data_IF_238926884091
#
_entry.id   IF_238926884091
#
_cell.length_a   1.000
_cell.length_b   1.000
_cell.length_c   1.000
_cell.angle_alpha   90.00
_cell.angle_beta   90.00
_cell.angle_gamma   90.00
#
_symmetry.space_group_name_H-M   'P 1'
#
loop_
_entity.id
_entity.type
_entity.pdbx_description
1 polymer ?
#
# COMPACT_ATOMS: atom_id res chain seq x y z
N UNK A 1 -1.72 12.43 77.86
CA UNK A 1 -1.72 13.69 77.92
C UNK A 1 -1.56 14.32 76.35
N UNK A 2 -2.75 15.36 76.59
CA UNK A 2 -3.54 15.92 75.64
C UNK A 2 -2.24 16.64 74.03
N UNK A 3 -2.97 16.32 72.85
CA UNK A 3 -2.64 17.03 71.42
C UNK A 3 -3.10 18.74 71.65
N UNK A 4 -2.42 19.21 71.27
CA UNK A 4 -3.09 19.44 70.04
C UNK A 4 -2.64 20.25 68.66
N UNK A 5 -3.90 19.87 67.92
CA UNK A 5 -3.76 20.37 66.75
C UNK A 5 -3.41 21.60 65.80
N UNK A 6 -2.98 21.73 64.87
CA UNK A 6 -3.04 23.22 63.99
C UNK A 6 -3.21 22.61 62.54
N UNK A 7 -4.31 23.62 62.52
CA UNK A 7 -5.35 24.11 61.17
C UNK A 7 -4.44 24.89 60.38
N UNK A 8 -3.95 24.58 59.29
CA UNK A 8 -3.12 25.57 58.54
C UNK A 8 -4.89 25.93 57.32
N UNK A 9 -5.16 27.09 57.57
CA UNK A 9 -6.05 27.41 56.54
C UNK A 9 -5.42 28.21 55.08
N UNK A 10 -5.98 27.63 53.94
CA UNK A 10 -5.66 28.06 52.66
C UNK A 10 -6.45 28.95 52.35
N UNK A 11 -6.57 30.42 51.86
CA UNK A 11 -6.90 31.34 51.05
C UNK A 11 -6.77 31.27 49.52
N UNK A 12 -7.85 30.70 48.90
CA UNK A 12 -8.03 30.40 47.90
C UNK A 12 -8.31 31.98 46.74
N UNK A 13 -7.59 32.83 46.21
CA UNK A 13 -7.56 33.76 45.50
C UNK A 13 -8.54 33.44 44.13
N UNK A 14 -9.61 34.02 44.13
CA UNK A 14 -10.02 33.64 42.60
C UNK A 14 -9.83 34.51 41.60
N UNK A 15 -9.06 34.50 40.57
CA UNK A 15 -8.25 36.00 39.62
C UNK A 15 -10.09 35.61 38.68
N UNK A 16 -10.70 36.10 38.12
CA UNK A 16 -11.22 35.73 36.72
C UNK A 16 -11.14 37.03 35.71
N UNK A 17 -10.57 36.17 34.81
CA UNK A 17 -10.09 36.33 33.61
C UNK A 17 -11.23 36.29 32.65
N UNK A 18 -11.90 38.03 32.40
CA UNK A 18 -12.91 37.95 31.06
C UNK A 18 -12.66 37.86 29.62
N UNK A 19 -12.93 36.86 29.11
CA UNK A 19 -12.34 36.79 27.62
C UNK A 19 -13.56 37.33 27.08
N UNK A 20 -13.24 37.84 26.14
CA UNK A 20 -13.99 39.05 25.37
C UNK A 20 -13.31 38.25 24.23
N UNK A 21 -14.56 37.62 23.56
CA UNK A 21 -14.42 36.85 22.17
C UNK A 21 -15.04 38.15 21.02
N UNK A 22 -13.77 38.18 20.02
CA UNK A 22 -14.29 39.14 18.87
C UNK A 22 -14.31 38.18 17.53
N UNK A 23 -15.87 38.11 17.36
CA UNK A 23 -16.04 37.31 16.22
C UNK A 23 -15.32 37.80 14.73
N UNK A 24 -14.08 37.41 13.77
CA UNK A 24 -14.04 38.03 13.14
C UNK A 24 -14.72 37.47 11.97
N UNK A 25 -16.03 38.58 11.42
CA UNK A 25 -16.60 37.94 10.19
C UNK A 25 -15.68 37.79 8.61
N UNK A 26 -15.59 37.35 8.00
CA UNK A 26 -14.68 36.30 6.95
C UNK A 26 -15.88 37.06 5.90
N UNK A 27 -14.87 37.81 4.91
CA UNK A 27 -15.76 38.29 3.64
C UNK A 27 -16.01 37.10 2.69
N UNK A 28 -16.90 36.89 2.44
CA UNK A 28 -17.58 35.76 1.29
C UNK A 28 -16.89 36.37 -0.24
N UNK A 29 -16.07 36.20 -0.59
CA UNK A 29 -15.66 35.85 -2.17
C UNK A 29 -16.59 34.92 -2.83
N UNK A 30 -17.36 36.16 -4.00
CA UNK A 30 -18.40 35.82 -4.91
C UNK A 30 -17.55 34.39 -5.99
N UNK A 31 -17.81 33.97 -6.33
CA UNK A 31 -17.10 33.05 -7.65
C UNK A 31 -17.67 34.15 -8.49
N UNK A 32 -16.90 34.32 -9.46
CA UNK A 32 -17.13 35.34 -10.97
C UNK A 32 -16.96 33.54 -11.61
N UNK A 33 -17.84 33.45 -12.55
CA UNK A 33 -17.40 33.12 -13.93
C UNK A 33 -16.55 33.38 -14.93
N UNK A 34 -16.06 32.81 -15.19
CA UNK A 34 -14.72 32.81 -16.34
C UNK A 34 -15.45 31.99 -18.01
N UNK A 35 -16.16 32.57 -18.55
CA UNK A 35 -16.71 32.20 -19.72
C UNK A 35 -15.46 31.82 -20.69
N UNK A 36 -15.33 30.51 -21.14
CA UNK A 36 -14.36 29.90 -22.26
C UNK A 36 -14.70 30.42 -23.38
N UNK A 37 -14.13 31.17 -24.13
CA UNK A 37 -14.86 31.52 -25.50
C UNK A 37 -13.50 30.74 -26.32
N UNK A 38 -14.59 29.87 -27.21
CA UNK A 38 -14.11 29.24 -28.61
C UNK A 38 -12.96 30.08 -29.60
N UNK A 39 -11.69 29.57 -29.86
CA UNK A 39 -11.33 30.33 -30.90
C UNK A 39 -10.67 29.27 -31.48
N UNK A 40 -11.48 29.39 -32.98
CA UNK A 40 -11.30 28.47 -34.05
C UNK A 40 -9.92 29.12 -34.76
N UNK A 41 -8.88 28.18 -34.91
CA UNK A 41 -7.88 28.88 -35.63
C UNK A 41 -8.14 28.12 -36.80
N UNK A 42 -8.33 29.31 -38.17
CA UNK A 42 -8.21 28.93 -39.32
C UNK A 42 -6.94 28.50 -40.13
N UNK A 43 -6.75 27.25 -40.93
CA UNK A 43 -5.87 26.76 -42.01
C UNK A 43 -5.27 27.64 -42.99
N UNK A 44 -4.09 28.30 -42.37
CA UNK A 44 -3.39 28.62 -43.54
C UNK A 44 -2.38 27.91 -44.43
N UNK A 45 -2.50 27.28 -45.90
CA UNK A 45 -2.09 26.94 -46.30
C UNK A 45 -0.84 28.14 -47.27
N UNK A 46 0.67 27.21 -47.56
CA UNK A 46 1.63 27.90 -47.67
C UNK A 46 2.67 26.82 -48.56
N UNK A 47 2.57 26.80 -49.94
CA UNK A 47 3.02 26.13 -50.55
C UNK A 47 4.49 26.57 -50.87
N UNK A 48 5.40 25.93 -51.25
CA UNK A 48 6.96 26.63 -51.87
C UNK A 48 7.57 25.21 -51.66
N UNK A 49 7.78 24.97 -53.28
CA UNK A 49 8.54 23.85 -54.05
C UNK A 49 9.99 24.57 -53.99
N UNK A 50 10.89 22.65 -54.13
CA UNK A 50 11.88 22.41 -54.91
C UNK A 50 12.60 21.31 -54.43
N UNK A 51 12.66 19.98 -54.60
CA UNK A 51 13.07 19.03 -55.46
C UNK A 51 14.87 19.14 -55.48
N UNK A 52 15.14 17.72 -54.76
CA UNK A 52 15.72 16.96 -54.85
C UNK A 52 15.33 15.41 -54.86
N UNK A 53 15.41 14.29 -56.23
CA UNK A 53 15.28 13.44 -55.77
C UNK A 53 16.84 13.05 -55.67
N UNK A 54 17.13 11.90 -55.24
CA UNK A 54 17.90 10.61 -53.97
C UNK A 54 17.34 8.97 -54.32
N UNK A 55 17.05 8.47 -55.37
CA UNK A 55 16.77 6.96 -54.83
C UNK A 55 18.21 6.19 -54.38
N UNK A 56 17.44 5.34 -53.44
CA UNK A 56 18.47 4.38 -52.92
C UNK A 56 17.09 3.09 -52.18
N UNK A 57 17.26 1.86 -52.71
CA UNK A 57 16.60 0.76 -52.37
C UNK A 57 16.79 0.42 -51.50
N UNK A 58 16.45 -0.10 -50.43
CA UNK A 58 16.34 -1.07 -49.51
C UNK A 58 15.04 -1.61 -48.67
N UNK A 59 15.42 -2.86 -48.83
CA UNK A 59 13.94 -3.38 -48.83
C UNK A 59 13.27 -2.89 -47.40
N UNK A 60 12.04 -3.22 -46.81
CA UNK A 60 11.36 -3.15 -45.35
C UNK A 60 12.02 -4.38 -44.50
N UNK A 61 12.27 -4.51 -43.38
CA UNK A 61 12.70 -5.29 -42.42
C UNK A 61 11.39 -4.83 -41.87
N UNK A 62 10.34 -6.20 -42.00
CA UNK A 62 9.26 -6.91 -41.16
C UNK A 62 9.76 -6.69 -39.55
N UNK A 63 9.88 -6.25 -38.79
CA UNK A 63 10.07 -6.47 -37.66
C UNK A 63 8.96 -5.25 -36.71
N UNK A 64 7.85 -5.90 -37.25
CA UNK A 64 6.32 -5.97 -35.97
C UNK A 64 6.65 -6.69 -34.58
N UNK A 65 7.50 -6.64 -33.96
CA UNK A 65 7.91 -6.79 -32.56
C UNK A 65 6.54 -6.33 -32.17
N UNK A 66 5.33 -6.62 -31.26
CA UNK A 66 4.43 -6.12 -30.97
C UNK A 66 5.26 -5.84 -29.44
N UNK A 67 4.59 -4.18 -29.29
CA UNK A 67 4.98 -3.58 -28.17
C UNK A 67 3.56 -3.69 -27.80
N UNK A 68 3.61 -4.56 -26.96
CA UNK A 68 2.57 -4.38 -25.98
C UNK A 68 2.30 -3.25 -25.06
N UNK A 69 1.54 -2.28 -25.33
CA UNK A 69 1.42 -1.05 -24.40
C UNK A 69 1.80 -1.26 -22.94
N UNK A 70 2.58 -0.60 -22.67
CA UNK A 70 3.13 -1.01 -21.29
C UNK A 70 2.12 -0.07 -20.38
N UNK A 71 1.07 0.51 -21.20
CA UNK A 71 -0.30 0.68 -20.48
C UNK A 71 -1.16 -0.10 -19.68
N UNK A 72 -1.47 -1.42 -20.23
CA UNK A 72 -2.14 -2.49 -19.96
C UNK A 72 -1.27 -3.49 -19.15
N UNK A 73 0.13 -3.10 -18.23
CA UNK A 73 0.55 -4.02 -17.78
C UNK A 73 -0.03 -4.46 -16.74
N UNK A 74 -0.13 -6.23 -16.03
CA UNK A 74 -0.83 -6.20 -14.75
C UNK A 74 0.12 -5.56 -13.88
N UNK A 75 -1.03 -5.45 -12.49
CA UNK A 75 -0.25 -5.12 -10.66
C UNK A 75 0.72 -6.14 -10.78
N UNK A 76 0.93 -7.02 -11.35
CA UNK A 76 2.23 -8.01 -10.93
C UNK A 76 2.96 -9.19 -11.99
N UNK A 77 3.56 -8.15 -12.84
CA UNK A 77 3.55 -9.24 -14.20
C UNK A 77 4.74 -10.13 -14.46
N UNK A 78 5.37 -9.99 -13.01
CA UNK A 78 6.51 -11.13 -12.79
C UNK A 78 5.84 -11.88 -11.43
N UNK A 79 4.58 -12.09 -11.49
CA UNK A 79 4.35 -12.64 -10.97
C UNK A 79 4.57 -14.48 -11.05
N UNK A 80 5.43 -15.03 -10.10
CA UNK A 80 5.47 -16.68 -10.35
C UNK A 80 4.54 -17.18 -10.15
N UNK A 81 4.36 -17.56 -11.66
CA UNK A 81 3.16 -17.96 -12.32
C UNK A 81 3.74 -19.70 -12.68
N UNK A 82 2.73 -20.48 -12.29
CA UNK A 82 3.24 -22.15 -13.08
C UNK A 82 3.30 -22.38 -14.26
N UNK A 83 4.25 -22.69 -14.59
CA UNK A 83 4.50 -22.98 -16.09
C UNK A 83 2.90 -23.85 -17.06
N UNK A 84 2.19 -24.32 -15.76
CA UNK A 84 1.18 -25.07 -16.66
C UNK A 84 -0.30 -24.34 -15.75
N UNK A 85 -1.52 -23.85 -16.31
CA UNK A 85 -2.50 -23.79 -15.56
C UNK A 85 -3.75 -24.77 -16.07
N UNK A 86 -4.09 -25.04 -14.85
CA UNK A 86 -5.71 -26.56 -15.22
C UNK A 86 -6.54 -25.83 -16.47
N UNK A 87 -6.87 -26.93 -17.58
CA UNK A 87 -7.63 -26.20 -18.09
C UNK A 87 -9.47 -26.38 -17.19
N UNK A 88 -9.20 -27.09 -16.08
CA UNK A 88 -10.30 -27.13 -14.86
C UNK A 88 -10.23 -25.44 -13.89
N UNK A 89 -9.38 -24.97 -14.17
CA UNK A 89 -9.21 -23.22 -13.80
C UNK A 89 -10.01 -22.22 -14.51
N UNK A 90 -11.44 -21.91 -14.23
CA UNK A 90 -12.08 -21.01 -15.39
C UNK A 90 -11.10 -19.63 -14.85
N UNK A 91 -11.64 -18.70 -16.40
CA UNK A 91 -10.64 -17.64 -16.81
C UNK A 91 -11.03 -16.44 -15.93
N UNK A 92 -12.19 -16.59 -14.94
CA UNK A 92 -12.77 -15.45 -14.06
C UNK A 92 -12.19 -15.86 -12.76
N UNK A 93 -11.67 -16.86 -12.58
CA UNK A 93 -10.82 -17.31 -11.23
C UNK A 93 -9.26 -16.33 -10.89
N UNK A 94 -9.02 -16.09 -9.77
CA UNK A 94 -7.78 -15.37 -9.38
C UNK A 94 -7.28 -16.33 -8.83
N UNK A 95 -5.91 -15.89 -9.35
CA UNK A 95 -4.50 -16.73 -9.29
C UNK A 95 -4.10 -15.77 -7.91
N UNK A 96 -3.72 -16.48 -6.85
CA UNK A 96 -3.45 -15.74 -5.61
C UNK A 96 -2.40 -16.45 -5.20
N UNK A 97 -1.87 -17.32 -5.76
CA UNK A 97 -0.04 -17.56 -5.42
C UNK A 97 0.51 -18.28 -6.48
N UNK A 98 1.41 -18.95 -6.71
CA UNK A 98 2.46 -19.34 -7.80
C UNK A 98 1.22 -21.06 -7.96
N UNK A 99 0.50 -21.68 -6.86
CA UNK A 99 0.44 -22.58 -6.69
C UNK A 99 -1.42 -22.53 -6.98
N UNK A 100 -1.76 -21.09 -6.39
CA UNK A 100 -3.46 -21.39 -5.95
C UNK A 100 -4.32 -20.69 -6.77
N UNK A 101 -5.25 -21.18 -7.11
CA UNK A 101 -6.07 -19.66 -7.47
C UNK A 101 -7.26 -20.23 -6.77
N UNK A 102 -8.47 -19.20 -7.02
CA UNK A 102 -9.97 -18.65 -6.14
C UNK A 102 -11.17 -18.51 -6.93
N UNK A 103 -11.67 -19.44 -7.33
CA UNK A 103 -12.62 -19.22 -7.58
C UNK A 103 -13.89 -18.17 -7.90
N UNK A 104 -14.82 -17.66 -8.42
CA UNK A 104 -15.95 -16.90 -7.93
C UNK A 104 -16.93 -17.26 -7.14
N UNK A 105 -16.92 -18.59 -6.81
CA UNK A 105 -17.87 -19.37 -5.64
C UNK A 105 -17.01 -19.10 -4.36
N UNK A 106 -15.59 -18.94 -4.02
CA UNK A 106 -14.40 -18.64 -3.20
C UNK A 106 -13.60 -19.81 -3.10
N UNK A 107 -14.03 -21.36 -4.15
CA UNK A 107 -12.76 -22.09 -3.71
C UNK A 107 -11.67 -21.70 -4.18
N UNK A 108 -10.92 -22.67 -2.69
CA UNK A 108 -9.43 -22.67 -3.66
C UNK A 108 -9.12 -23.72 -3.91
N UNK A 109 -8.48 -23.71 -5.43
CA UNK A 109 -7.82 -24.66 -6.21
C UNK A 109 -6.23 -24.67 -6.28
N UNK A 110 -5.36 -25.89 -6.45
CA UNK A 110 -4.65 -26.13 -6.99
C UNK A 110 -4.50 -25.46 -8.58
N UNK A 111 -3.39 -24.59 -8.94
CA UNK A 111 -3.70 -24.13 -10.15
C UNK A 111 -3.35 -25.43 -11.56
N UNK A 112 -2.27 -26.15 -10.96
CA UNK A 112 -1.81 -27.09 -12.37
C UNK A 112 -2.84 -28.43 -11.94
N UNK A 113 -2.92 -28.47 -11.06
CA UNK A 113 -4.15 -29.67 -10.98
C UNK A 113 -5.67 -29.09 -11.07
N UNK A 114 -6.28 -28.23 -11.20
CA UNK A 114 -7.81 -27.59 -10.55
C UNK A 114 -8.17 -28.50 -9.40
N UNK A 115 -7.27 -29.60 -8.52
CA UNK A 115 -8.24 -30.13 -7.48
C UNK A 115 -8.36 -28.94 -6.50
N UNK A 116 -9.28 -29.18 -5.51
CA UNK A 116 -9.72 -28.45 -4.32
C UNK A 116 -9.05 -28.49 -2.89
N UNK A 117 -8.76 -27.39 -2.83
CA UNK A 117 -7.33 -27.34 -1.10
C UNK A 117 -8.65 -27.38 -0.40
N UNK A 118 -8.15 -28.03 0.90
CA UNK A 118 -8.58 -28.04 1.83
C UNK A 118 -7.76 -28.16 3.18
N UNK A 119 -6.33 -27.65 2.92
CA UNK A 119 -5.77 -27.63 3.85
C UNK A 119 -6.00 -26.18 4.85
N UNK A 120 -6.09 -26.62 6.17
CA UNK A 120 -7.02 -25.62 7.11
C UNK A 120 -5.53 -24.29 6.91
N UNK A 121 -4.71 -24.77 6.63
CA UNK A 121 -3.02 -23.96 6.95
C UNK A 121 -3.49 -22.35 5.91
N UNK A 122 -3.91 -22.91 4.77
CA UNK A 122 -4.03 -22.40 3.57
C UNK A 122 -5.41 -21.24 3.18
N UNK A 123 -6.88 -22.23 4.06
CA UNK A 123 -8.08 -22.09 3.40
C UNK A 123 -8.75 -21.49 4.57
N UNK A 124 -7.86 -21.74 6.02
CA UNK A 124 -8.75 -21.85 7.50
C UNK A 124 -9.79 -22.88 7.93
N UNK A 125 -10.25 -22.82 8.27
CA UNK A 125 -11.73 -23.29 8.93
C UNK A 125 -12.86 -21.72 9.15
N UNK A 126 -14.36 -22.68 9.30
CA UNK A 126 -14.87 -21.27 9.69
C UNK A 126 -15.03 -20.78 10.59
N UNK A 127 -14.34 -21.22 11.93
CA UNK A 127 -14.10 -20.23 13.16
C UNK A 127 -12.69 -19.53 13.02
N UNK A 128 -11.74 -19.55 12.04
CA UNK A 128 -10.43 -19.23 11.83
C UNK A 128 -9.46 -18.68 10.89
N UNK A 129 -9.03 -17.98 10.40
CA UNK A 129 -8.80 -16.99 9.30
C UNK A 129 -7.27 -17.91 9.22
N UNK A 130 -6.85 -18.45 8.06
CA UNK A 130 -5.27 -18.60 7.42
C UNK A 130 -4.30 -17.39 7.68
N UNK A 131 -3.74 -17.46 8.21
CA UNK A 131 -2.28 -16.29 7.97
C UNK A 131 -2.35 -15.99 6.51
N UNK A 132 -2.30 -14.84 6.05
CA UNK A 132 -2.62 -14.67 4.20
C UNK A 132 -1.45 -14.83 4.07
N UNK A 133 -0.62 -15.34 4.33
CA UNK A 133 1.14 -15.34 3.75
C UNK A 133 1.41 -16.49 3.70
N UNK A 134 0.61 -17.42 4.23
CA UNK A 134 0.52 -19.03 4.26
C UNK A 134 0.88 -19.45 2.64
N UNK A 135 -0.01 -19.13 1.83
CA UNK A 135 0.01 -19.61 0.66
C UNK A 135 1.02 -18.93 -0.03
N UNK A 136 1.93 -18.15 0.11
CA UNK A 136 3.07 -17.64 -0.50
C UNK A 136 4.57 -17.82 -0.03
N UNK A 137 4.20 -18.77 1.03
CA UNK A 137 5.48 -18.60 1.86
C UNK A 137 6.04 -16.92 2.78
N UNK A 138 5.47 -16.27 2.94
CA UNK A 138 5.52 -15.18 3.45
C UNK A 138 6.24 -14.50 2.63
N UNK A 139 6.02 -14.41 0.82
CA UNK A 139 6.33 -13.21 0.06
C UNK A 139 4.69 -12.74 -0.60
N UNK A 140 4.79 -11.23 -0.80
CA UNK A 140 3.61 -10.54 -0.67
C UNK A 140 3.49 -10.91 -2.60
N UNK A 141 2.05 -11.35 -2.72
CA UNK A 141 1.44 -11.45 -4.05
C UNK A 141 0.67 -11.13 -4.69
N UNK A 142 0.73 -10.02 -5.67
CA UNK A 142 -0.82 -9.46 -6.17
C UNK A 142 -1.49 -10.30 -6.95
N UNK A 143 -2.70 -10.39 -6.70
CA UNK A 143 -3.38 -11.34 -7.52
C UNK A 143 -3.56 -11.01 -9.08
N UNK A 144 -3.42 -12.14 -9.65
CA UNK A 144 -3.58 -11.67 -11.16
C UNK A 144 -5.03 -12.52 -11.82
N UNK A 145 -5.55 -12.04 -12.84
CA UNK A 145 -6.71 -13.14 -13.50
C UNK A 145 -6.32 -14.33 -13.92
N UNK A 146 -6.93 -15.58 -14.05
CA UNK A 146 -6.66 -16.69 -14.60
C UNK A 146 -6.24 -16.65 -15.53
N UNK A 147 -7.08 -15.97 -16.89
CA UNK A 147 -6.94 -15.31 -17.88
C UNK A 147 -5.31 -14.68 -18.63
N UNK A 148 -5.04 -13.57 -17.36
CA UNK A 148 -4.08 -13.05 -17.59
C UNK A 148 -3.17 -14.36 -17.57
N UNK A 149 -3.06 -15.10 -16.66
CA UNK A 149 -1.54 -16.33 -15.85
C UNK A 149 -1.71 -17.08 -17.21
N UNK A 150 -2.97 -17.55 -18.17
CA UNK A 150 -2.81 -18.43 -18.72
C UNK A 150 -2.12 -17.84 -20.07
N UNK A 151 -2.17 -16.62 -20.49
CA UNK A 151 -1.66 -16.04 -21.29
C UNK A 151 -0.18 -15.37 -21.15
N UNK A 152 0.28 -15.31 -19.68
CA UNK A 152 1.40 -15.18 -19.48
C UNK A 152 2.83 -15.97 -19.84
N UNK A 153 3.14 -16.06 -21.17
CA UNK A 153 4.54 -16.94 -21.52
C UNK A 153 5.53 -16.28 -20.96
N UNK A 154 6.14 -17.48 -20.14
CA UNK A 154 7.07 -17.06 -18.84
C UNK A 154 8.47 -16.49 -19.52
N UNK A 155 8.45 -15.10 -19.25
CA UNK A 155 10.21 -14.40 -19.75
C UNK A 155 10.78 -14.04 -18.63
N UNK A 156 11.90 -14.62 -18.43
CA UNK A 156 13.37 -14.92 -17.41
C UNK A 156 13.23 -13.96 -16.47
N UNK A 157 13.50 -14.26 -14.95
CA UNK A 157 14.13 -14.12 -14.32
C UNK A 157 15.13 -12.75 -14.40
N UNK A 158 15.24 -11.59 -13.81
CA UNK A 158 16.07 -10.70 -13.50
C UNK A 158 15.91 -10.67 -11.63
N UNK A 159 17.52 -10.60 -11.23
CA UNK A 159 17.46 -10.55 -10.00
C UNK A 159 18.10 -9.58 -9.29
N UNK A 160 17.29 -8.50 -8.58
CA UNK A 160 17.64 -6.96 -8.04
C UNK A 160 18.06 -7.00 -6.97
N UNK A 161 19.05 -5.88 -6.44
CA UNK A 161 20.02 -5.80 -5.25
C UNK A 161 19.41 -4.37 -4.55
N UNK A 162 19.59 -4.55 -3.31
CA UNK A 162 19.67 -3.27 -2.43
C UNK A 162 19.08 -1.82 -3.21
N UNK A 163 17.24 -1.74 -2.29
CA UNK A 163 17.12 -0.27 -2.72
C UNK A 163 17.29 0.20 -4.18
N UNK A 164 17.34 -0.60 -5.27
CA UNK A 164 17.69 -0.21 -6.45
C UNK A 164 15.79 -0.17 -7.05
N UNK A 165 16.59 0.25 -8.34
CA UNK A 165 15.01 0.19 -9.46
C UNK A 165 14.72 -1.50 -9.49
N UNK A 166 13.06 -1.24 -9.31
CA UNK A 166 12.68 -1.99 -9.89
C UNK A 166 12.95 -3.01 -11.56
N UNK A 167 12.70 -4.31 -11.64
CA UNK A 167 12.92 -4.48 -13.16
C UNK A 167 12.37 -4.11 -14.38
N UNK A 168 11.46 -2.98 -13.95
CA UNK A 168 10.64 -2.77 -15.31
C UNK A 168 10.82 -1.07 -15.32
N UNK A 169 12.17 -0.84 -14.43
CA UNK A 169 12.40 0.74 -14.65
C UNK A 169 11.96 2.07 -14.03
N UNK A 170 11.07 1.02 -12.93
CA UNK A 170 10.70 2.52 -11.56
C UNK A 170 12.44 2.78 -11.05
N UNK A 171 12.63 3.56 -10.53
CA UNK A 171 14.12 3.91 -9.76
C UNK A 171 14.01 5.22 -8.72
N UNK A 172 15.06 5.17 -8.20
CA UNK A 172 15.22 5.70 -7.42
C UNK A 172 16.22 6.66 -8.14
N UNK A 173 16.41 8.47 -7.90
CA UNK A 173 17.09 9.37 -8.06
C UNK A 173 16.95 10.85 -7.88
N UNK A 174 17.57 11.60 -7.78
CA UNK A 174 17.09 12.92 -7.22
C UNK A 174 16.86 14.04 -7.84
N UNK A 175 15.55 15.17 -7.10
CA UNK A 175 15.05 15.67 -7.73
C UNK A 175 14.83 16.74 -6.80
N UNK A 176 15.11 18.35 -7.02
CA UNK A 176 15.87 19.38 -6.50
C UNK A 176 16.97 18.88 -5.20
N UNK A 177 17.41 18.48 -5.57
CA UNK A 177 18.53 18.19 -4.39
C UNK A 177 18.13 17.14 -3.55
N UNK A 178 17.46 16.82 -3.36
CA UNK A 178 16.39 15.44 -2.38
C UNK A 178 16.49 14.19 -3.07
N UNK A 179 16.62 12.98 -2.25
CA UNK A 179 16.50 11.45 -2.90
C UNK A 179 14.77 11.51 -3.38
N UNK A 180 14.60 11.08 -4.39
CA UNK A 180 13.54 10.75 -5.27
C UNK A 180 13.53 9.49 -5.55
N UNK A 181 11.99 9.31 -6.00
CA UNK A 181 11.55 7.71 -6.23
C UNK A 181 10.75 8.03 -7.88
N UNK A 182 11.09 7.73 -9.03
CA UNK A 182 10.43 8.06 -10.56
C UNK A 182 9.94 6.49 -11.03
N UNK A 183 8.99 6.51 -11.99
CA UNK A 183 8.60 5.87 -12.79
C UNK A 183 9.30 5.45 -13.75
N UNK A 184 9.22 4.42 -14.63
CA UNK A 184 10.05 4.09 -15.89
C UNK A 184 10.53 5.58 -16.98
N UNK A 185 9.08 6.54 -16.67
CA UNK A 185 9.41 7.86 -18.19
C UNK A 185 10.20 8.77 -17.32
N UNK A 186 10.45 8.53 -16.24
CA UNK A 186 11.22 10.05 -15.13
C UNK A 186 10.19 10.27 -14.86
N UNK A 187 8.60 10.08 -14.38
CA UNK A 187 7.73 11.13 -14.31
C UNK A 187 7.95 10.71 -12.40
N UNK A 188 8.09 11.85 -11.53
CA UNK A 188 8.09 11.94 -10.18
C UNK A 188 7.02 11.23 -9.39
N UNK A 189 7.02 10.23 -9.33
CA UNK A 189 6.53 9.60 -8.00
C UNK A 189 6.36 10.32 -6.43
N UNK A 190 7.65 10.33 -5.96
CA UNK A 190 7.69 11.13 -4.83
C UNK A 190 9.15 12.12 -4.74
N UNK A 191 9.04 13.17 -4.08
CA UNK A 191 10.54 13.52 -3.81
C UNK A 191 11.01 13.72 -1.95
N UNK A 192 11.68 13.89 -1.12
CA UNK A 192 12.46 13.88 -0.01
C UNK A 192 12.19 11.87 0.44
N UNK A 193 12.14 11.35 -0.53
CA UNK A 193 11.70 9.91 -0.78
C UNK A 193 12.83 8.96 0.43
N UNK A 194 12.06 8.29 0.91
CA UNK A 194 12.84 7.54 1.52
C UNK A 194 12.72 5.66 1.90
N UNK A 195 13.44 5.01 1.45
CA UNK A 195 13.84 3.33 1.51
C UNK A 195 13.01 3.11 2.58
N UNK A 196 12.12 2.20 2.57
CA UNK A 196 11.00 1.74 3.61
C UNK A 196 11.05 0.11 3.09
N UNK A 197 10.86 -0.65 4.01
CA UNK A 197 10.85 -1.99 4.25
C UNK A 197 9.55 -2.39 4.63
N UNK A 198 8.15 -3.48 4.25
CA UNK A 198 7.71 -4.00 5.10
C UNK A 198 7.95 -5.50 5.41
N UNK A 199 7.35 -5.47 6.55
CA UNK A 199 8.01 -7.16 7.11
C UNK A 199 6.79 -7.86 8.05
N UNK A 200 7.03 -8.73 8.08
CA UNK A 200 6.01 -9.74 9.12
C UNK A 200 6.99 -10.92 9.57
N UNK A 201 6.25 -11.70 10.56
CA UNK A 201 6.76 -13.20 10.99
C UNK A 201 7.54 -13.95 10.28
N UNK A 202 7.08 -13.79 8.76
CA UNK A 202 7.84 -14.78 8.16
C UNK A 202 9.12 -14.39 7.35
N UNK A 203 10.20 -12.93 7.41
CA UNK A 203 11.05 -12.45 7.59
C UNK A 203 12.20 -13.43 8.80
N UNK A 204 11.37 -13.97 9.60
CA UNK A 204 11.79 -14.37 10.77
C UNK A 204 12.69 -13.44 11.67
N UNK A 205 13.95 -13.59 12.41
CA UNK A 205 14.78 -13.00 12.96
C UNK A 205 15.80 -12.26 12.23
N UNK A 206 15.37 -11.01 12.38
CA UNK A 206 15.72 -9.41 11.53
C UNK A 206 16.88 -9.34 12.33
N UNK A 207 18.05 -9.12 11.43
CA UNK A 207 19.35 -8.16 12.23
C UNK A 207 18.89 -6.76 12.05
N UNK A 208 18.44 -6.18 12.53
CA UNK A 208 17.82 -4.94 12.41
C UNK A 208 18.86 -3.63 12.84
N UNK A 209 20.36 -4.29 12.85
CA UNK A 209 21.71 -3.17 13.34
C UNK A 209 22.03 -3.10 11.50
N UNK A 210 22.14 -5.04 10.97
CA UNK A 210 22.26 -4.67 9.61
C UNK A 210 21.58 -4.29 8.76
N UNK A 211 20.38 -4.55 8.53
CA UNK A 211 19.70 -3.99 7.84
C UNK A 211 19.22 -2.05 8.26
N UNK A 212 19.21 -1.73 8.70
CA UNK A 212 19.70 -0.13 9.09
C UNK A 212 21.17 0.38 8.67
N UNK A 213 22.19 -0.08 8.98
CA UNK A 213 23.31 -0.13 8.17
C UNK A 213 23.71 -0.29 6.53
N UNK A 214 22.45 -1.30 6.07
CA UNK A 214 22.53 -1.53 4.70
C UNK A 214 21.44 -0.64 4.24
N UNK A 215 20.84 0.61 4.59
CA UNK A 215 20.33 1.42 4.05
C UNK A 215 18.50 1.59 4.36
N UNK A 216 17.76 0.91 5.25
CA UNK A 216 16.73 0.94 5.62
C UNK A 216 16.36 1.74 6.37
N UNK A 217 15.61 3.08 5.60
CA UNK A 217 14.93 4.23 6.25
C UNK A 217 13.85 4.11 7.22
N UNK A 218 13.10 3.24 7.22
CA UNK A 218 11.93 2.90 7.99
C UNK A 218 11.19 1.40 7.55
N UNK A 219 10.51 1.49 8.26
CA UNK A 219 9.66 0.27 8.50
C UNK A 219 7.82 0.00 8.65
N UNK A 220 7.57 -0.84 7.85
CA UNK A 220 5.60 -0.99 8.31
C UNK A 220 6.17 -2.25 8.52
N UNK A 221 5.52 -2.75 10.18
CA UNK A 221 5.43 -4.36 10.77
C UNK A 221 4.33 -4.71 10.72
N UNK A 222 4.07 -5.77 10.30
CA UNK A 222 2.68 -6.58 10.38
C UNK A 222 2.43 -6.61 12.08
N UNK A 223 1.67 -6.13 12.51
CA UNK A 223 0.91 -6.29 13.79
C UNK A 223 -0.06 -7.55 13.99
N UNK A 224 -0.61 -7.85 13.11
CA UNK A 224 -1.27 -9.27 12.92
C UNK A 224 -2.50 -9.12 11.70
N UNK A 225 -3.69 -9.86 11.62
CA UNK A 225 -4.50 -10.12 10.88
C UNK A 225 -5.76 -10.72 11.44
N UNK A 226 -6.85 -10.34 10.84
CA UNK A 226 -8.36 -10.98 11.13
C UNK A 226 -8.68 -10.33 12.41
N UNK A 227 -9.67 -10.83 12.85
CA UNK A 227 -10.39 -10.43 14.52
C UNK A 227 -10.29 -12.06 15.22
N UNK A 228 -10.18 -11.59 16.21
CA UNK A 228 -10.27 -12.56 17.83
C UNK A 228 -9.09 -12.75 18.04
N UNK A 229 -7.84 -11.81 17.39
CA UNK A 229 -6.74 -11.86 17.06
C UNK A 229 -5.47 -12.10 17.36
N UNK A 230 -4.83 -12.67 16.73
CA UNK A 230 -3.85 -12.86 16.41
C UNK A 230 -2.74 -11.94 16.55
N UNK A 231 -1.91 -11.32 16.83
CA UNK A 231 -1.19 -10.93 16.96
C UNK A 231 0.33 -11.59 15.81
N UNK A 232 0.94 -10.96 14.93
CA UNK A 232 2.07 -11.39 13.97
C UNK A 232 2.92 -11.79 15.26
N UNK A 233 3.72 -13.03 15.09
CA UNK A 233 4.92 -13.85 15.88
C UNK A 233 6.16 -12.64 15.66
N UNK A 234 6.77 -12.17 15.14
CA UNK A 234 7.47 -11.52 15.37
C UNK A 234 7.57 -10.02 15.55
N UNK A 235 6.43 -9.15 15.76
CA UNK A 235 5.39 -7.71 15.37
C UNK A 235 6.39 -7.44 16.61
N UNK A 236 6.05 -7.94 17.88
CA UNK A 236 6.91 -7.41 19.35
C UNK A 236 8.23 -7.04 19.21
N UNK A 237 8.76 -8.24 18.92
CA UNK A 237 10.17 -7.95 18.38
C UNK A 237 10.59 -6.82 17.74
N UNK A 238 9.78 -6.61 16.52
CA UNK A 238 10.44 -5.82 15.29
C UNK A 238 10.08 -4.22 16.33
N UNK A 239 9.06 -4.10 16.72
CA UNK A 239 9.11 -2.98 17.45
C UNK A 239 10.05 -2.48 17.94
N UNK A 240 10.06 -3.66 19.12
CA UNK A 240 11.30 -3.15 20.36
C UNK A 240 12.48 -3.00 19.62
N UNK A 241 13.00 -3.91 18.67
CA UNK A 241 14.32 -3.35 17.78
C UNK A 241 14.14 -2.05 17.05
N UNK A 242 13.03 -1.31 16.52
CA UNK A 242 12.94 -0.73 15.58
C UNK A 242 13.19 0.71 16.36
N UNK A 243 12.40 0.84 18.10
CA UNK A 243 12.49 1.72 19.26
C UNK A 243 14.07 1.90 19.65
N UNK A 244 15.05 0.27 19.75
CA UNK A 244 16.04 0.20 20.34
C UNK A 244 16.92 1.25 19.40
N UNK A 245 16.65 0.91 18.05
CA UNK A 245 17.60 1.43 16.71
C UNK A 245 17.46 3.13 16.58
N UNK A 246 16.18 3.59 17.12
CA UNK A 246 15.84 4.50 16.44
C UNK A 246 15.29 4.51 14.50
N UNK A 247 14.88 3.27 14.54
CA UNK A 247 14.37 3.04 12.91
C UNK A 247 13.06 3.46 13.21
N UNK A 248 12.28 4.87 12.23
CA UNK A 248 10.93 5.00 12.28
C UNK A 248 10.49 4.09 11.76
N UNK A 249 8.79 3.42 12.24
CA UNK A 249 8.34 2.71 11.78
C UNK A 249 6.87 2.92 12.22
N UNK A 250 5.69 2.18 11.15
CA UNK A 250 4.28 2.07 11.52
C UNK A 250 4.00 0.40 11.48
N UNK A 251 3.09 0.26 11.35
CA UNK A 251 1.65 -0.97 11.24
C UNK A 251 1.53 -0.99 10.02
N UNK A 252 1.02 -2.41 10.31
CA UNK A 252 -0.33 -2.62 8.99
C UNK A 252 -0.74 -4.23 10.02
N UNK A 253 -2.07 -4.02 9.57
CA UNK A 253 -3.41 -4.87 9.86
C UNK A 253 -4.03 -5.87 8.77
N UNK A 254 -3.89 -6.57 8.38
CA UNK A 254 -4.31 -7.31 7.17
C UNK A 254 -5.71 -7.68 7.83
N UNK A 255 -6.82 -7.38 6.92
CA UNK A 255 -8.08 -7.47 6.96
C UNK A 255 -8.84 -8.50 6.40
N UNK A 256 -9.79 -9.09 7.10
CA UNK A 256 -10.32 -10.66 6.70
C UNK A 256 -12.29 -9.91 6.97
N UNK A 257 -11.84 -9.16 7.18
CA UNK A 257 -13.75 -8.15 7.66
C UNK A 257 -14.68 -8.28 6.28
N UNK A 258 -15.69 -9.10 6.05
CA UNK A 258 -16.82 -8.95 5.06
C UNK A 258 -17.86 -8.07 5.36
N UNK A 259 -17.82 -7.43 6.88
CA UNK A 259 -19.03 -6.55 7.49
C UNK A 259 -18.34 -5.09 8.75
N UNK A 260 -19.05 -4.39 8.25
CA UNK A 260 -18.59 -3.20 9.46
C UNK A 260 -18.42 -4.04 11.18
N UNK A 261 -19.05 -4.57 11.11
CA UNK A 261 -18.66 -5.23 13.12
C UNK A 261 -17.22 -5.84 12.87
N UNK A 262 -17.28 -6.74 11.99
CA UNK A 262 -16.27 -7.77 11.67
C UNK A 262 -14.67 -6.05 11.88
N UNK A 263 -15.15 -5.53 11.10
CA UNK A 263 -13.89 -4.35 10.83
C UNK A 263 -13.74 -3.76 12.29
N UNK A 264 -14.85 -3.62 12.89
CA UNK A 264 -14.76 -2.52 14.53
C UNK A 264 -14.07 -3.82 15.13
N UNK A 265 -14.24 -5.18 15.46
CA UNK A 265 -13.17 -5.98 15.81
C UNK A 265 -11.82 -6.18 15.74
N UNK A 266 -11.75 -6.31 14.60
CA UNK A 266 -10.29 -5.67 13.98
C UNK A 266 -9.73 -4.23 14.47
N UNK A 267 -9.99 -3.45 14.33
CA UNK A 267 -9.72 -2.65 14.90
C UNK A 267 -9.69 -2.04 16.82
N UNK A 268 -10.33 -3.07 17.38
CA UNK A 268 -10.01 -2.74 18.95
C UNK A 268 -8.89 -3.90 18.87
N UNK A 269 -8.80 -5.17 18.36
CA UNK A 269 -7.34 -5.70 18.62
C UNK A 269 -6.10 -5.38 18.43
N UNK A 270 -6.46 -4.42 17.06
CA UNK A 270 -5.53 -3.65 16.75
C UNK A 270 -4.64 -2.16 18.11
N UNK A 271 -5.91 -2.06 18.60
CA UNK A 271 -5.48 -1.37 19.35
C UNK A 271 -5.28 -1.63 20.80
N UNK A 272 -5.49 -3.03 21.09
CA UNK A 272 -5.45 -3.86 22.41
C UNK A 272 -3.79 -4.21 21.97
N UNK A 273 -3.36 -4.90 20.98
CA UNK A 273 -2.02 -5.15 20.32
C UNK A 273 -0.60 -3.97 20.31
N UNK A 274 -1.48 -2.58 19.81
CA UNK A 274 -0.72 -1.61 20.31
C UNK A 274 -0.30 -1.39 21.57
N UNK A 275 -1.16 -1.47 22.54
CA UNK A 275 -1.07 -0.90 24.36
C UNK A 275 -0.64 -2.09 24.55
N UNK A 276 -0.33 -3.44 23.97
CA UNK A 276 0.35 -4.58 25.05
C UNK A 276 1.90 -4.35 24.55
N UNK A 277 1.77 -4.01 23.44
CA UNK A 277 3.35 -3.85 22.37
C UNK A 277 4.17 -2.27 22.85
N UNK A 278 3.05 -2.18 23.72
CA UNK A 278 3.72 -0.62 24.80
C UNK A 278 3.80 0.70 23.25
N UNK A 279 2.89 0.50 22.29
CA UNK A 279 3.46 1.61 21.42
C UNK A 279 2.09 2.61 21.53
N UNK A 280 2.76 3.95 21.75
CA UNK A 280 1.69 4.89 21.97
C UNK A 280 1.59 5.86 20.19
N UNK A 281 0.46 6.53 20.37
CA UNK A 281 0.46 7.05 19.16
C UNK A 281 1.64 8.27 18.62
N UNK A 282 2.47 8.69 19.20
CA UNK A 282 3.39 9.25 19.13
C UNK A 282 5.16 8.77 18.74
N UNK A 283 5.05 7.14 18.90
CA UNK A 283 5.96 6.25 18.56
C UNK A 283 6.14 6.55 16.83
N UNK A 284 4.86 6.29 16.37
CA UNK A 284 4.62 5.81 15.00
C UNK A 284 4.56 7.07 14.19
N UNK A 285 6.19 6.56 13.34
CA UNK A 285 6.43 7.69 12.10
C UNK A 285 5.97 7.60 10.93
N UNK A 286 5.22 6.49 10.54
CA UNK A 286 4.57 5.72 9.71
C UNK A 286 2.71 5.50 10.33
N UNK A 287 1.99 5.61 9.18
CA UNK A 287 0.34 5.21 9.88
C UNK A 287 0.25 3.82 10.25
N UNK A 288 -0.77 3.84 10.85
CA UNK A 288 -1.04 2.46 11.49
C UNK A 288 -2.19 1.89 9.96
N UNK A 289 -1.88 1.15 9.49
CA UNK A 289 -2.31 1.10 7.74
C UNK A 289 -3.56 -0.14 8.06
N UNK A 290 -4.73 0.21 7.34
CA UNK A 290 -5.36 -1.04 7.50
C UNK A 290 -5.21 -1.56 5.53
N UNK A 291 -4.81 -3.09 6.03
CA UNK A 291 -3.86 -3.38 4.78
C UNK A 291 -5.66 -4.49 4.04
N UNK A 292 -5.89 -3.81 3.28
CA UNK A 292 -7.29 -3.96 2.66
C UNK A 292 -7.28 -4.89 0.80
N UNK A 293 -6.73 -6.41 1.02
CA UNK A 293 -6.45 -7.22 -0.11
C UNK A 293 -7.55 -8.12 -0.44
N UNK A 294 -7.38 -9.18 -1.41
CA UNK A 294 -8.73 -10.24 -1.88
C UNK A 294 -8.10 -11.26 -0.77
N UNK A 295 -8.55 -11.75 -0.33
CA UNK A 295 -8.88 -12.84 0.77
C UNK A 295 -9.40 -13.69 0.55
N UNK A 296 -8.98 -14.90 1.13
CA UNK A 296 -9.79 -16.47 0.80
C UNK A 296 -9.84 -17.04 2.70
N UNK A 297 -10.97 -16.90 2.83
CA UNK A 297 -11.00 -17.90 4.04
C UNK A 297 -12.33 -18.67 3.85
N UNK A 298 -12.69 -20.66 4.32
CA UNK A 298 -13.79 -21.40 4.44
C UNK A 298 -14.93 -20.60 4.78
N UNK A 299 -15.64 -20.31 4.09
CA UNK A 299 -17.28 -20.14 4.11
C UNK A 299 -17.53 -18.57 3.88
N UNK A 300 -16.25 -18.20 3.80
CA UNK A 300 -16.69 -16.14 4.02
C UNK A 300 -16.40 -15.73 2.43
N UNK A 301 -16.43 -14.49 2.07
CA UNK A 301 -16.44 -13.84 0.57
C UNK A 301 -16.07 -12.60 1.32
N UNK A 302 -14.64 -11.95 0.56
CA UNK A 302 -14.48 -10.80 0.76
C UNK A 302 -15.76 -9.71 -0.10
N UNK A 303 -16.04 -8.99 0.52
CA UNK A 303 -17.11 -7.49 -0.17
C UNK A 303 -16.91 -6.91 -1.70
N UNK A 304 -17.80 -6.88 -2.42
CA UNK A 304 -17.31 -6.47 -3.97
C UNK A 304 -17.71 -4.93 -4.36
N UNK A 305 -18.76 -4.64 -3.48
CA UNK A 305 -19.28 -3.34 -3.35
C UNK A 305 -18.45 -2.41 -1.92
N UNK A 306 -18.07 -1.02 -2.74
CA UNK A 306 -17.42 -0.14 -2.59
C UNK A 306 -17.87 0.36 -1.61
N UNK A 307 -19.47 0.60 -1.45
CA UNK A 307 -19.92 1.08 -0.14
C UNK A 307 -19.70 0.23 0.86
N UNK A 308 -19.66 -1.06 0.55
CA UNK A 308 -19.16 -1.75 2.15
C UNK A 308 -18.29 -1.73 3.02
N UNK A 309 -17.32 -1.78 1.68
CA UNK A 309 -15.50 -1.94 1.88
C UNK A 309 -15.72 0.16 2.60
N UNK A 310 -16.13 0.86 2.17
CA UNK A 310 -16.30 2.19 2.93
C UNK A 310 -16.54 2.32 4.29
N UNK A 311 -18.04 1.65 4.54
CA UNK A 311 -18.37 1.26 5.86
C UNK A 311 -16.99 0.15 6.46
N UNK A 312 -17.14 -0.26 6.15
CA UNK A 312 -15.46 -1.28 7.00
C UNK A 312 -14.55 -0.11 7.90
N UNK A 313 -13.68 0.65 6.67
CA UNK A 313 -12.86 0.96 6.45
C UNK A 313 -13.56 2.28 7.57
N UNK A 314 -14.04 3.04 7.68
CA UNK A 314 -15.05 3.85 8.26
C UNK A 314 -14.85 3.15 9.87
N UNK A 315 -15.68 2.35 10.10
CA UNK A 315 -15.69 1.35 11.47
C UNK A 315 -14.55 1.15 12.08
N UNK A 316 -13.09 0.32 11.47
CA UNK A 316 -12.05 0.45 11.38
C UNK A 316 -11.79 1.72 11.90
N UNK A 317 -11.91 2.26 11.43
CA UNK A 317 -10.65 3.87 11.73
C UNK A 317 -11.25 4.42 13.06
N UNK A 318 -12.94 4.80 13.16
CA UNK A 318 -13.48 5.06 14.57
C UNK A 318 -13.23 4.32 15.48
N UNK A 319 -12.84 2.99 15.50
CA UNK A 319 -11.87 2.52 17.02
C UNK A 319 -10.95 3.05 17.20
N UNK A 320 -10.14 3.12 16.26
CA UNK A 320 -8.44 3.71 16.79
C UNK A 320 -8.57 4.80 16.74
N UNK A 321 -9.00 5.63 16.49
CA UNK A 321 -9.78 7.00 16.62
C UNK A 321 -9.95 7.22 17.83
N UNK A 322 -10.91 6.41 18.46
CA UNK A 322 -11.49 6.42 19.59
C UNK A 322 -10.94 6.45 20.95
N UNK A 323 -9.71 5.38 20.71
CA UNK A 323 -8.33 5.15 21.37
C UNK A 323 -6.93 6.04 21.41
N UNK A 324 -7.31 6.80 20.28
CA UNK A 324 -6.35 8.22 20.55
C UNK A 324 -5.12 8.03 19.32
N UNK A 325 -5.35 6.77 18.36
CA UNK A 325 -4.87 6.47 17.23
C UNK A 325 -5.15 7.11 16.03
N UNK A 326 -4.46 8.53 15.75
CA UNK A 326 -4.86 9.70 14.62
C UNK A 326 -4.40 9.29 13.09
N UNK A 327 -2.71 9.01 13.01
CA UNK A 327 -2.06 8.67 11.86
C UNK A 327 -3.10 7.49 11.60
N UNK A 328 -3.45 7.21 10.55
CA UNK A 328 -4.22 5.73 9.81
C UNK A 328 -3.84 5.89 8.36
N UNK A 329 -3.92 4.74 7.67
CA UNK A 329 -3.66 5.01 6.20
C UNK A 329 -4.29 3.81 5.53
N UNK A 330 -5.00 3.10 4.60
CA UNK A 330 -5.22 2.67 3.78
C UNK A 330 -4.37 2.10 3.07
N UNK A 331 -3.84 0.62 3.14
CA UNK A 331 -3.15 -0.06 1.62
C UNK A 331 -4.26 -1.15 1.28
N UNK A 332 -3.62 -0.91 -0.09
CA UNK A 332 -4.08 -2.15 -1.38
C UNK A 332 -3.18 -2.45 -1.98
N UNK A 333 -3.30 -3.09 -3.49
CA UNK A 333 -2.92 -2.75 -4.70
C UNK A 333 -3.35 -2.14 -5.64
N UNK A 334 -3.40 -1.72 -6.79
CA UNK A 334 -4.06 -0.71 -7.83
C UNK A 334 -5.23 -1.42 -7.81
N UNK A 335 -5.27 -2.95 -8.50
CA UNK A 335 -6.70 -3.51 -9.40
C UNK A 335 -8.10 -3.28 -8.10
N UNK A 336 -7.37 -3.98 -7.15
CA UNK A 336 -8.06 -3.97 -6.27
C UNK A 336 -8.68 -2.30 -5.40
N UNK A 337 -8.22 -1.21 -5.75
CA UNK A 337 -8.40 0.00 -5.52
C UNK A 337 -9.51 0.04 -6.52
N UNK A 338 -8.87 0.10 -7.57
CA UNK A 338 -10.10 0.28 -8.93
C UNK A 338 -11.22 -0.66 -9.39
N UNK A 339 -11.00 -1.39 -8.34
CA UNK A 339 -12.39 -2.10 -8.50
C UNK A 339 -12.87 -2.60 -7.13
N UNK A 340 -13.12 -3.34 -6.36
CA UNK A 340 -14.00 -3.78 -5.08
C UNK A 340 -13.34 -2.16 -3.72
N UNK A 341 -12.78 -1.39 -3.77
CA UNK A 341 -12.20 -0.68 -3.00
C UNK A 341 -12.69 0.69 -3.94
N UNK A 342 -13.03 0.34 -4.93
CA UNK A 342 -13.38 2.18 -5.64
C UNK A 342 -14.03 3.03 -5.28
N UNK A 343 -13.83 3.58 -3.70
CA UNK A 343 -14.68 4.70 -2.97
C UNK A 343 -14.25 5.80 -2.87
N UNK A 344 -14.78 7.17 -2.76
CA UNK A 344 -13.39 8.23 -2.90
C UNK A 344 -12.92 8.29 -1.26
N UNK A 345 -13.89 8.21 -0.48
CA UNK A 345 -13.25 8.43 0.85
C UNK A 345 -12.26 7.17 1.47
N UNK A 346 -12.18 6.09 0.38
CA UNK A 346 -11.68 5.65 0.54
C UNK A 346 -10.03 5.83 -0.27
N UNK A 347 -9.97 6.60 -1.17
CA UNK A 347 -9.21 6.66 -1.88
C UNK A 347 -8.45 8.10 -0.95
N UNK A 348 -9.38 9.00 0.09
CA UNK A 348 -9.01 10.07 0.53
C UNK A 348 -8.11 9.68 2.21
N UNK A 349 -8.03 7.97 2.01
CA UNK A 349 -6.90 7.44 3.41
C UNK A 349 -6.09 6.91 2.46
N UNK A 350 -6.24 6.33 1.11
CA UNK A 350 -4.94 5.55 0.52
C UNK A 350 -3.80 6.15 0.40
N UNK A 351 -2.49 5.46 0.88
CA UNK A 351 -1.75 6.44 1.09
C UNK A 351 -0.64 5.66 1.02
N UNK A 352 -0.85 4.04 0.67
CA UNK A 352 0.13 2.78 0.33
C UNK A 352 -0.34 1.94 -0.86
N UNK A 353 0.51 1.80 -1.54
CA UNK A 353 -0.34 1.07 -2.71
C UNK A 353 1.17 0.17 -3.47
N UNK A 354 0.40 -1.01 -3.19
CA UNK A 354 1.65 -2.02 -4.52
C UNK A 354 1.24 -2.14 -5.77
N UNK A 355 2.02 -1.93 -6.46
CA UNK A 355 1.94 -2.11 -8.27
C UNK A 355 3.60 -2.58 -8.16
N UNK A 356 3.47 -3.87 -8.66
CA UNK A 356 5.49 -4.55 -9.05
C UNK A 356 5.37 -4.32 -10.66
N UNK A 357 5.60 -3.10 -11.06
CA UNK A 357 5.44 -2.37 -12.53
C UNK A 357 6.08 -1.63 -12.57
N UNK A 358 6.29 -0.93 -14.02
CA UNK A 358 7.21 0.22 -14.34
C UNK A 358 6.58 1.65 -13.67
N UNK A 359 5.51 1.42 -13.58
CA UNK A 359 4.94 2.77 -13.11
C UNK A 359 3.76 2.53 -11.95
N UNK A 360 3.08 3.48 -11.40
CA UNK A 360 2.52 3.66 -10.26
C UNK A 360 0.49 3.70 -11.16
N UNK A 361 -0.19 2.53 -10.76
CA UNK A 361 -1.42 2.71 -11.81
C UNK A 361 -2.07 3.66 -10.98
N UNK A 362 -2.16 3.86 -9.72
CA UNK A 362 -3.12 4.35 -8.64
C UNK A 362 -2.45 5.80 -8.81
N UNK A 363 -3.50 7.13 -9.08
CA UNK A 363 -3.11 8.74 -8.85
C UNK A 363 -3.96 9.37 -8.44
N UNK A 364 -4.99 8.51 -7.62
CA UNK A 364 -5.61 9.83 -6.79
C UNK A 364 -5.09 9.37 -4.87
N UNK A 365 -3.60 9.85 -5.24
CA UNK A 365 -3.11 9.91 -3.58
C UNK A 365 -3.63 11.11 -2.93
N UNK A 366 -4.28 11.50 -1.66
CA UNK A 366 -4.29 12.82 -1.30
C UNK A 366 -3.42 13.76 -1.29
N UNK A 367 -1.87 13.45 -0.87
CA UNK A 367 -0.85 13.87 -0.79
C UNK A 367 0.64 13.22 -0.75
N UNK A 368 1.12 13.89 -0.93
CA UNK A 368 2.81 13.20 -1.10
C UNK A 368 3.75 12.35 0.02
N UNK A 369 3.02 12.52 1.29
CA UNK A 369 3.47 11.85 2.04
C UNK A 369 2.01 10.43 1.37
N UNK A 370 2.93 9.61 0.80
CA UNK A 370 2.31 8.35 -0.14
C UNK A 370 3.35 7.21 -0.46
N UNK A 371 3.13 5.97 -0.34
CA UNK A 371 4.23 5.12 -0.29
C UNK A 371 3.81 4.66 -1.87
N UNK A 372 4.86 3.88 -2.43
CA UNK A 372 4.58 2.78 -3.52
C UNK A 372 5.37 1.46 -3.01
N UNK A 373 5.35 0.60 -2.68
CA UNK A 373 5.41 -0.86 -2.39
C UNK A 373 5.96 -1.43 -4.07
N UNK A 374 6.99 -1.40 -4.42
CA UNK A 374 7.14 -1.66 -6.05
C UNK A 374 8.25 -2.81 -6.11
N UNK A 375 8.53 -3.73 -4.99
CA UNK A 375 8.75 -4.90 -5.80
C UNK A 375 8.78 -6.02 -4.14
N UNK A 376 8.46 -7.16 -4.25
CA UNK A 376 8.51 -7.95 -3.23
C UNK A 376 9.73 -8.91 -3.18
N UNK A 377 10.92 -8.72 -4.02
CA UNK A 377 11.67 -9.49 -4.25
C UNK A 377 13.19 -8.79 -4.01
N UNK A 378 12.76 -7.82 -2.98
CA UNK A 378 14.12 -7.10 -2.40
C UNK A 378 15.05 -7.85 -1.72
N UNK A 379 16.36 -7.32 -1.52
CA UNK A 379 17.49 -8.01 -0.67
C UNK A 379 18.02 -6.92 0.61
N UNK A 380 18.10 -7.00 1.51
CA UNK A 380 18.23 -5.97 2.94
C UNK A 380 19.20 -7.06 3.67
N UNK A 381 20.49 -6.35 3.64
CA UNK A 381 21.71 -7.60 4.83
C UNK A 381 21.24 -7.46 6.14
N UNK A 382 20.35 -8.77 6.52
CA UNK A 382 19.86 -8.79 8.01
C UNK A 382 18.81 -9.40 8.01
N UNK A 383 18.36 -9.60 6.85
CA UNK A 383 17.09 -10.44 6.39
C UNK A 383 16.82 -11.67 5.69
N UNK A 384 16.88 -12.61 5.59
CA UNK A 384 16.48 -13.95 5.43
C UNK A 384 15.83 -14.09 3.92
N UNK A 385 15.94 -13.93 2.67
CA UNK A 385 14.90 -14.38 1.72
C UNK A 385 14.59 -13.18 0.88
N UNK A 386 13.54 -13.23 1.04
CA UNK A 386 12.88 -11.90 -0.30
C UNK A 386 12.36 -10.98 0.99
N UNK A 387 11.87 -9.13 0.17
CA UNK A 387 11.13 -8.79 1.31
C UNK A 387 10.95 -7.47 0.71
N UNK A 388 10.00 -7.52 1.03
CA UNK A 388 9.10 -6.06 0.49
C UNK A 388 9.58 -4.29 0.26
N UNK A 389 9.88 -4.19 -0.96
CA UNK A 389 10.37 -2.65 -0.89
C UNK A 389 9.52 -1.51 -1.23
N UNK A 390 9.77 -0.15 -0.73
CA UNK A 390 8.90 0.89 -0.32
C UNK A 390 9.83 2.13 -0.96
N UNK A 391 9.34 2.88 -1.56
CA UNK A 391 9.56 4.74 -1.97
C UNK A 391 8.35 5.44 -0.76
N UNK A 392 8.63 5.70 0.21
CA UNK A 392 7.77 7.01 0.71
C UNK A 392 8.22 8.30 0.45
N UNK A 393 7.03 9.39 0.52
CA UNK A 393 7.24 10.31 0.68
C UNK A 393 7.63 11.33 1.80
N UNK A 394 8.27 12.45 1.92
CA UNK A 394 8.15 12.92 3.52
C UNK A 394 6.85 13.57 3.83
N UNK A 395 6.51 12.92 5.08
CA UNK A 395 5.11 13.94 5.30
C UNK A 395 5.07 15.79 5.67
N UNK A 396 6.36 16.10 5.21
CA UNK A 396 6.53 17.84 5.57
C UNK A 396 6.19 18.05 4.12
N UNK A 397 6.26 17.66 3.23
CA UNK A 397 5.90 17.72 1.58
C UNK A 397 4.54 17.84 1.17
N UNK A 398 4.00 18.92 0.98
CA UNK A 398 2.69 18.95 0.24
C UNK A 398 3.19 19.30 -1.24
N UNK A 399 1.81 18.41 -1.80
CA UNK A 399 2.06 18.79 -3.63
C UNK A 399 2.04 20.11 -3.79
N UNK A 400 3.16 20.36 -4.40
CA UNK A 400 2.72 21.68 -5.21
C UNK A 400 3.27 23.64 -4.42
N UNK A 401 3.65 22.89 -3.36
CA UNK A 401 4.36 23.75 -2.22
C UNK A 401 5.78 24.31 -3.30
N UNK A 402 5.52 25.62 -3.40
CA UNK A 402 6.97 25.91 -3.88
C UNK A 402 7.50 26.43 -2.32
N UNK A 403 8.49 26.14 -1.81
CA UNK A 403 9.22 26.91 -0.74
C UNK A 403 10.09 28.11 -1.62
N UNK A 404 9.77 28.96 -1.12
CA UNK A 404 10.52 30.45 -1.38
C UNK A 404 11.68 30.48 -0.70
#
# INVERSE_FOLDING_TARGET
>A
MVSPHHVVKIVTALSAVALTASVAVAPAYALQDIAIEDSVAQSGSVTADNGVVMQSDDQPDDQTGDQQSQDSMPDNPNAKLPDNVSDEISDDATVVSEDLAVTSEGEVKNIETGEIVTDPTLVGTKDQQPDPLAKTNGESFIPVSAEDAKNAVADANVQLSKFESNEYGAHWGTYNNSKAFFDYQNNLFVQQAKGVIDVSGWQGDIDWAKAKADGVEGVIIRLGYGEGNNADKKAQRNISECKRLGIPFGVYWYSYADTPSIAKEEGTDVVAKLKQFGVNPSDLAYPVYYDLEKWTWEGHKPPTDPNVYNNIVNNWYSALQSAGYKNLGVYSYTSYLQGPLKHADIYAKTTWVAQYGARMGFDSFPTNSRGWQYTSTGKVDGISGNVDMNAFGNKEYVNGGSSN
#
